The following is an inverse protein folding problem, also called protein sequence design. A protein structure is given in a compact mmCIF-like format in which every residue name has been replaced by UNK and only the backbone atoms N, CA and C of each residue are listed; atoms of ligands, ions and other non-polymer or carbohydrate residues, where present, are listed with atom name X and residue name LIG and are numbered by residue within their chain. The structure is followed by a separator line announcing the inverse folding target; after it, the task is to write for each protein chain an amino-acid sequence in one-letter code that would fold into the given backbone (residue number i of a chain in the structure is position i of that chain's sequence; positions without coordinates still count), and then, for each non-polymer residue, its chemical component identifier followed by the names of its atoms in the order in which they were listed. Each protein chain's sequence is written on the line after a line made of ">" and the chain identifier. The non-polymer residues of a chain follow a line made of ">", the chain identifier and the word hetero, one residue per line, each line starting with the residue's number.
data_IF_867652348248
#
_entry.id   IF_867652348248
#
_cell.length_a   1.000
_cell.length_b   1.000
_cell.length_c   1.000
_cell.angle_alpha   90.00
_cell.angle_beta   90.00
_cell.angle_gamma   90.00
#
_symmetry.space_group_name_H-M   'P 1'
#
loop_
_entity.id
_entity.type
_entity.pdbx_description
1 polymer ?
#
# COMPACT_ATOMS: atom_id res chain seq x y z
N UNK A 1 -56.14 -45.26 5.75
CA UNK A 1 -54.10 -44.57 6.91
C UNK A 1 -53.36 -43.77 5.77
N UNK A 2 -53.32 -42.71 5.67
CA UNK A 2 -52.61 -41.58 4.99
C UNK A 2 -51.44 -41.09 5.50
N UNK A 3 -50.10 -41.56 5.58
CA UNK A 3 -49.02 -40.85 6.22
C UNK A 3 -48.67 -39.80 4.82
N UNK A 4 -48.86 -38.62 5.69
CA UNK A 4 -48.16 -37.05 5.45
C UNK A 4 -47.05 -37.25 5.88
N UNK A 5 -46.15 -37.27 4.74
CA UNK A 5 -44.43 -37.08 5.15
C UNK A 5 -44.56 -35.45 4.80
N UNK A 6 -44.13 -34.69 5.89
CA UNK A 6 -43.94 -33.55 6.51
C UNK A 6 -42.62 -33.46 5.64
N UNK A 7 -41.90 -32.91 4.52
CA UNK A 7 -40.59 -32.44 4.25
C UNK A 7 -40.62 -30.77 5.08
N UNK A 8 -39.34 -31.47 5.62
CA UNK A 8 -39.11 -30.34 6.36
C UNK A 8 -37.50 -29.83 5.22
N UNK A 9 -37.90 -28.61 4.85
CA UNK A 9 -36.64 -27.95 4.04
C UNK A 9 -36.17 -27.31 5.09
N UNK A 10 -34.82 -27.33 5.23
CA UNK A 10 -33.79 -26.70 6.33
C UNK A 10 -33.08 -25.72 5.07
N UNK A 11 -33.61 -24.73 5.13
CA UNK A 11 -32.99 -23.34 4.36
C UNK A 11 -32.01 -23.34 5.11
N UNK A 12 -30.67 -24.06 4.82
CA UNK A 12 -29.19 -23.46 5.35
C UNK A 12 -28.86 -22.00 4.59
N UNK A 13 -29.27 -20.79 5.40
CA UNK A 13 -28.95 -19.40 5.09
C UNK A 13 -27.62 -19.00 4.45
N UNK A 14 -27.16 -19.52 3.51
CA UNK A 14 -25.72 -18.95 3.43
C UNK A 14 -25.32 -17.45 3.84
N UNK A 15 -24.99 -17.37 4.44
CA UNK A 15 -24.41 -16.27 5.46
C UNK A 15 -23.18 -15.39 4.62
N UNK A 16 -23.52 -15.08 3.33
CA UNK A 16 -22.29 -14.28 2.66
C UNK A 16 -21.79 -13.53 3.82
N UNK A 17 -20.95 -13.35 4.10
CA UNK A 17 -20.03 -13.00 5.08
C UNK A 17 -18.97 -12.06 3.94
N UNK A 18 -20.20 -10.30 3.98
CA UNK A 18 -19.53 -9.58 3.32
C UNK A 18 -18.25 -8.94 3.82
N UNK A 19 -17.13 -9.30 3.30
CA UNK A 19 -16.01 -9.35 3.64
C UNK A 19 -15.79 -7.51 3.49
N UNK A 20 -15.54 -7.06 4.60
CA UNK A 20 -15.43 -5.10 5.07
C UNK A 20 -14.41 -5.30 3.89
N UNK A 21 -14.08 -4.96 3.03
CA UNK A 21 -12.56 -4.47 2.16
C UNK A 21 -12.25 -3.24 2.83
N UNK A 22 -11.25 -3.53 3.15
CA UNK A 22 -10.70 -2.16 4.06
C UNK A 22 -9.37 -1.44 2.49
N UNK A 23 -9.42 -0.23 3.24
CA UNK A 23 -8.52 0.30 2.25
C UNK A 23 -6.81 -0.51 1.62
N UNK A 24 -6.73 -0.40 0.20
CA UNK A 24 -5.24 -0.64 0.53
C UNK A 24 -4.32 0.24 0.53
N UNK A 25 -2.74 0.50 0.27
CA UNK A 25 -1.52 1.21 -0.01
C UNK A 25 -0.91 0.24 -0.72
N UNK A 26 -0.36 1.07 -2.14
CA UNK A 26 0.15 0.59 -2.90
C UNK A 26 1.17 1.25 -3.56
N UNK A 27 2.33 1.22 -4.14
CA UNK A 27 2.92 2.28 -5.20
C UNK A 27 3.02 2.11 -6.44
N UNK A 28 2.39 2.90 -7.55
CA UNK A 28 2.69 3.00 -8.95
C UNK A 28 3.90 3.81 -9.42
N UNK A 29 4.85 3.53 -9.44
CA UNK A 29 5.48 3.68 -10.46
C UNK A 29 6.19 3.55 -11.99
N UNK A 30 5.77 4.68 -12.73
CA UNK A 30 5.95 4.08 -13.90
C UNK A 30 7.67 4.09 -14.20
N UNK A 31 7.46 3.04 -15.94
CA UNK A 31 8.90 3.00 -16.05
C UNK A 31 9.64 4.06 -16.88
N UNK A 32 10.91 3.98 -16.08
CA UNK A 32 11.49 5.10 -16.32
C UNK A 32 13.12 4.61 -16.54
N UNK A 33 13.51 5.66 -17.78
CA UNK A 33 15.09 5.84 -18.32
C UNK A 33 15.80 6.21 -17.59
N UNK A 34 16.90 6.50 -17.96
CA UNK A 34 18.34 7.16 -17.18
C UNK A 34 17.94 8.78 -17.60
N UNK A 35 18.03 9.50 -16.64
CA UNK A 35 18.11 10.80 -17.09
C UNK A 35 16.32 11.50 -17.50
N UNK A 36 15.40 10.52 -17.16
CA UNK A 36 13.63 10.78 -17.30
C UNK A 36 13.40 11.10 -15.47
N UNK A 37 12.59 12.11 -14.92
CA UNK A 37 12.24 12.16 -13.65
C UNK A 37 11.23 10.84 -13.83
N UNK A 38 11.61 10.44 -12.75
CA UNK A 38 10.10 9.14 -11.99
C UNK A 38 8.80 9.95 -11.98
N UNK A 39 7.79 9.35 -12.69
CA UNK A 39 6.40 9.86 -12.17
C UNK A 39 5.62 8.55 -11.23
N UNK A 40 5.22 8.87 -10.58
CA UNK A 40 5.04 7.74 -8.98
C UNK A 40 3.99 8.59 -8.41
N UNK A 41 2.67 6.86 -8.08
CA UNK A 41 1.49 7.78 -7.32
C UNK A 41 1.06 6.39 -6.23
N UNK A 42 0.88 7.46 -4.94
CA UNK A 42 0.64 6.52 -3.94
C UNK A 42 -0.86 5.78 -4.30
N UNK A 43 -0.68 4.66 -4.07
CA UNK A 43 -2.37 3.57 -4.54
C UNK A 43 -3.37 3.56 -2.99
N UNK A 44 -4.34 3.99 -3.34
CA UNK A 44 -5.01 4.32 -1.94
C UNK A 44 -6.48 3.69 -2.46
N UNK A 45 -7.10 2.51 -2.11
CA UNK A 45 -8.34 2.54 -2.12
C UNK A 45 -8.44 0.60 -2.07
N UNK A 46 -8.85 0.24 -3.30
CA UNK A 46 -9.67 -1.37 -3.43
C UNK A 46 -8.41 -1.64 -4.65
N UNK A 47 -7.77 -2.32 -4.40
CA UNK A 47 -6.39 -2.09 -5.53
C UNK A 47 -7.59 -3.32 -6.63
N UNK A 48 -7.05 -2.80 -8.44
CA UNK A 48 -6.21 -1.94 -8.48
C UNK A 48 -6.95 -0.40 -8.92
N UNK A 49 -7.82 0.00 -8.57
CA UNK A 49 -8.66 1.00 -8.66
C UNK A 49 -8.21 2.28 -7.37
N UNK A 50 -7.70 2.98 -8.23
CA UNK A 50 -7.23 4.26 -7.90
C UNK A 50 -8.02 5.42 -7.28
N UNK A 51 -8.13 5.58 -6.17
CA UNK A 51 -8.61 6.81 -5.61
C UNK A 51 -8.39 7.61 -5.31
N UNK A 52 -9.09 9.13 -5.36
CA UNK A 52 -8.33 10.44 -4.83
C UNK A 52 -8.45 10.17 -3.58
N UNK A 53 -7.61 10.82 -2.25
CA UNK A 53 -7.32 10.87 -1.26
C UNK A 53 -7.98 12.05 -0.52
N UNK A 54 -8.78 11.77 0.17
CA UNK A 54 -10.03 12.86 0.86
C UNK A 54 -9.12 13.73 1.76
N UNK A 55 -9.46 15.07 1.43
CA UNK A 55 -8.99 16.08 2.24
C UNK A 55 -8.44 15.52 3.68
N UNK A 56 -9.39 15.62 4.37
CA UNK A 56 -9.74 14.94 5.53
C UNK A 56 -8.39 13.76 6.05
N UNK A 57 -7.78 13.46 4.87
CA UNK A 57 -7.08 11.93 4.98
C UNK A 57 -5.83 12.24 4.85
N UNK A 58 -5.39 13.96 4.06
CA UNK A 58 -4.37 14.04 3.19
C UNK A 58 -2.94 13.88 4.62
N UNK A 59 -3.38 14.32 5.33
CA UNK A 59 -1.83 14.89 6.03
C UNK A 59 -1.63 13.10 6.64
N UNK A 60 -2.58 11.77 6.54
CA UNK A 60 -2.14 10.98 6.94
C UNK A 60 -1.32 10.31 6.28
N UNK A 61 -1.01 10.54 5.31
CA UNK A 61 -0.18 10.02 3.85
C UNK A 61 1.19 11.32 3.80
N UNK A 62 2.56 10.77 4.20
CA UNK A 62 3.66 11.08 4.37
C UNK A 62 4.18 11.59 2.43
N UNK A 63 4.42 12.31 2.05
CA UNK A 63 5.01 12.61 0.70
C UNK A 63 5.92 11.22 -0.03
N UNK A 64 5.72 10.47 -0.95
CA UNK A 64 5.92 9.22 -1.08
C UNK A 64 8.16 9.97 -1.16
N UNK A 65 8.49 8.91 -0.99
CA UNK A 65 10.06 8.52 -0.84
C UNK A 65 10.82 8.19 -2.06
N UNK A 66 12.28 8.18 -2.55
CA UNK A 66 12.56 7.23 -3.27
C UNK A 66 14.25 6.93 -2.70
N UNK A 67 14.31 5.72 -2.68
CA UNK A 67 15.61 5.50 -1.97
C UNK A 67 16.62 4.69 -3.02
N UNK A 68 17.70 5.84 -3.21
CA UNK A 68 19.08 4.80 -3.64
C UNK A 68 20.30 4.86 -3.02
N UNK A 69 21.15 4.48 -4.23
CA UNK A 69 22.88 4.51 -3.50
C UNK A 69 23.34 5.59 -3.02
N UNK A 70 22.38 6.61 -3.24
CA UNK A 70 23.44 8.14 -2.90
C UNK A 70 22.23 8.50 -1.51
N UNK A 71 21.27 7.37 -0.82
CA UNK A 71 20.37 8.16 -0.15
C UNK A 71 18.84 7.95 -0.19
N UNK A 72 18.10 8.87 1.04
CA UNK A 72 16.96 8.82 0.39
C UNK A 72 15.95 10.42 -0.17
N UNK A 73 15.33 10.64 -1.41
CA UNK A 73 14.91 11.28 -1.82
C UNK A 73 13.70 11.63 -1.41
N UNK A 74 12.83 12.70 -0.98
CA UNK A 74 11.14 13.45 -1.07
C UNK A 74 10.73 13.36 -2.39
N UNK A 75 9.73 13.03 -2.75
CA UNK A 75 9.16 13.09 -4.28
C UNK A 75 8.47 14.57 -4.24
N UNK A 76 8.14 15.11 -5.09
CA UNK A 76 7.34 16.33 -5.09
C UNK A 76 5.72 15.95 -5.63
N UNK A 77 4.82 16.41 -4.99
CA UNK A 77 3.43 16.49 -5.64
C UNK A 77 3.43 17.16 -6.91
N UNK A 78 2.80 16.43 -7.98
CA UNK A 78 2.31 17.04 -9.25
C UNK A 78 1.18 16.60 -9.42
N UNK A 79 0.23 17.39 -9.88
CA UNK A 79 -1.07 16.55 -10.29
C UNK A 79 -1.45 16.63 -9.58
N UNK A 80 -3.08 15.16 -9.60
CA UNK A 80 -3.33 15.30 -8.52
C UNK A 80 -3.28 14.75 -7.09
N UNK A 81 -3.58 14.86 -6.19
CA UNK A 81 -3.18 14.43 -4.59
C UNK A 81 -2.28 13.43 -4.34
N UNK A 82 -2.49 12.47 -5.19
CA UNK A 82 -1.27 10.85 -5.31
C UNK A 82 -0.56 10.99 -6.18
N UNK A 83 -0.76 11.88 -6.66
CA UNK A 83 0.60 12.00 -7.91
C UNK A 83 1.91 12.47 -7.41
N UNK A 84 3.30 12.07 -7.51
CA UNK A 84 4.59 12.25 -7.29
C UNK A 84 5.51 12.68 -8.72
N UNK A 85 6.52 13.05 -8.48
CA UNK A 85 7.81 13.61 -9.38
C UNK A 85 8.82 13.54 -8.85
N UNK A 86 10.15 13.04 -9.18
CA UNK A 86 11.08 13.15 -8.24
C UNK A 86 11.76 14.69 -9.03
N UNK A 87 12.54 15.64 -8.01
CA UNK A 87 12.93 16.82 -8.69
C UNK A 87 13.82 16.57 -9.83
N UNK A 88 14.23 15.58 -9.91
CA UNK A 88 15.90 15.63 -10.82
C UNK A 88 15.88 14.35 -11.76
N UNK A 89 15.91 14.28 -13.24
CA UNK A 89 15.94 12.72 -13.45
C UNK A 89 16.84 11.96 -12.82
N UNK A 90 16.14 10.76 -13.19
CA UNK A 90 16.94 9.26 -12.43
C UNK A 90 18.16 9.19 -12.78
N UNK A 91 19.54 8.51 -12.23
CA UNK A 91 20.46 8.37 -13.03
C UNK A 91 20.32 6.43 -13.17
N UNK A 92 21.02 5.93 -13.90
CA UNK A 92 21.13 4.47 -13.64
C UNK A 92 21.41 3.40 -12.65
N UNK A 93 20.22 2.49 -12.12
CA UNK A 93 20.60 2.00 -10.77
C UNK A 93 19.47 1.85 -10.71
N UNK A 94 19.01 0.81 -9.40
CA UNK A 94 17.77 0.15 -8.78
C UNK A 94 17.48 1.09 -7.65
N UNK A 95 16.29 1.24 -7.18
CA UNK A 95 15.92 2.00 -6.38
C UNK A 95 14.45 1.50 -5.74
N UNK A 96 13.86 1.91 -4.56
CA UNK A 96 13.06 1.50 -3.85
C UNK A 96 12.00 3.06 -4.06
N UNK A 97 10.91 2.58 -4.32
CA UNK A 97 9.38 3.82 -3.88
C UNK A 97 8.73 3.38 -2.83
N UNK A 98 8.67 4.39 -1.91
CA UNK A 98 8.25 4.23 -0.92
C UNK A 98 7.01 5.13 -0.52
N UNK A 99 5.52 4.22 -0.16
CA UNK A 99 4.24 5.44 0.10
C UNK A 99 4.46 4.83 1.52
N UNK A 100 3.44 5.51 2.28
CA UNK A 100 3.72 5.52 4.24
C UNK A 100 1.80 6.31 4.41
N UNK A 101 1.50 5.10 4.93
CA UNK A 101 0.22 5.38 5.48
C UNK A 101 0.24 5.77 6.88
N UNK A 102 0.25 6.71 7.39
CA UNK A 102 1.08 6.96 8.92
C UNK A 102 0.38 6.31 10.30
N UNK A 103 1.00 5.78 10.98
CA UNK A 103 -0.06 5.43 12.39
C UNK A 103 -1.02 6.28 12.67
N UNK A 104 -2.36 5.81 12.28
CA UNK A 104 -3.56 6.58 12.83
C UNK A 104 -4.80 5.96 13.86
N UNK A 105 -4.92 6.66 14.80
CA UNK A 105 -6.21 5.89 15.61
C UNK A 105 -7.28 6.05 14.55
N UNK A 106 -8.36 5.08 14.88
CA UNK A 106 -9.52 5.28 14.07
C UNK A 106 -10.49 4.56 15.49
N UNK A 107 -11.39 5.24 15.77
CA UNK A 107 -12.51 4.54 16.70
C UNK A 107 -13.84 4.91 16.33
N UNK A 108 -14.68 4.13 16.46
CA UNK A 108 -16.10 3.51 16.19
C UNK A 108 -17.27 3.94 17.24
N UNK A 109 -17.88 4.91 17.04
CA UNK A 109 -19.13 4.67 18.77
C UNK A 109 -20.39 4.46 17.91
N UNK A 110 -21.48 4.71 18.61
CA UNK A 110 -22.98 5.11 17.67
C UNK A 110 -23.06 5.89 16.30
N UNK A 111 -22.04 6.66 16.59
CA UNK A 111 -22.55 8.20 15.29
C UNK A 111 -21.63 7.88 13.81
N UNK A 112 -20.57 6.65 14.52
CA UNK A 112 -19.48 6.17 13.35
C UNK A 112 -18.05 6.00 14.03
N UNK A 113 -17.12 6.26 12.64
CA UNK A 113 -16.11 6.32 12.50
C UNK A 113 -15.47 7.77 12.65
N UNK A 114 -14.43 7.75 13.62
CA UNK A 114 -13.77 9.30 13.70
C UNK A 114 -12.59 8.53 14.04
N UNK A 115 -11.29 9.93 13.25
CA UNK A 115 -9.88 9.70 13.67
C UNK A 115 -9.24 10.35 14.99
N UNK A 116 -9.76 9.47 15.91
CA UNK A 116 -9.71 9.35 17.58
C UNK A 116 -8.97 8.45 18.13
N UNK A 117 -8.47 8.49 19.40
CA UNK A 117 -7.73 7.45 20.24
C UNK A 117 -9.18 7.26 20.93
N UNK A 118 -9.12 6.09 22.06
CA UNK A 118 -9.70 5.31 23.24
C UNK A 118 -9.56 6.82 23.59
N UNK A 119 -9.07 7.55 24.18
CA UNK A 119 -9.03 8.35 24.99
C UNK A 119 -9.82 9.65 24.66
N UNK A 120 -9.90 9.56 23.49
CA UNK A 120 -10.33 11.40 22.96
C UNK A 120 -12.05 10.91 22.53
N UNK A 121 -12.34 9.12 22.48
CA UNK A 121 -13.36 8.70 22.61
C UNK A 121 -13.99 7.79 23.53
N UNK A 122 -14.28 8.42 24.94
CA UNK A 122 -14.54 6.72 25.76
C UNK A 122 -15.38 6.06 25.41
N UNK A 123 -16.44 6.57 24.14
CA UNK A 123 -17.82 5.76 24.30
C UNK A 123 -17.31 4.50 23.15
N UNK A 124 -15.92 4.75 22.90
CA UNK A 124 -15.92 3.95 21.82
C UNK A 124 -16.29 2.42 21.56
N UNK A 125 -16.97 1.69 20.64
CA UNK A 125 -17.07 -0.03 20.67
C UNK A 125 -16.05 -0.32 20.26
N UNK A 126 -15.09 0.09 19.63
CA UNK A 126 -14.35 -0.44 18.44
C UNK A 126 -13.04 0.68 18.45
N UNK A 127 -12.01 0.04 18.54
CA UNK A 127 -10.43 1.08 18.63
C UNK A 127 -9.06 0.44 17.98
N UNK A 128 -9.03 0.88 16.85
CA UNK A 128 -7.82 0.63 16.37
C UNK A 128 -6.53 1.92 16.25
N UNK A 129 -5.27 1.20 15.90
CA UNK A 129 -4.55 1.96 15.37
C UNK A 129 -3.97 1.42 13.91
N UNK A 130 -4.33 1.89 13.01
CA UNK A 130 -3.70 1.53 11.25
C UNK A 130 -2.55 2.66 10.76
N UNK A 131 -1.66 1.05 10.21
CA UNK A 131 -0.67 1.69 9.52
C UNK A 131 -0.59 1.06 8.42
N UNK A 132 -0.31 2.08 6.90
CA UNK A 132 0.11 0.92 5.71
C UNK A 132 1.56 1.40 5.00
N UNK A 133 1.90 0.32 4.12
CA UNK A 133 3.00 0.95 3.76
C UNK A 133 2.94 -0.20 2.25
N UNK A 134 3.21 0.95 1.24
CA UNK A 134 3.65 0.60 -0.05
C UNK A 134 5.22 0.47 -0.13
N UNK A 135 5.68 -0.14 -1.07
CA UNK A 135 7.38 -0.20 -1.51
C UNK A 135 7.36 -1.14 -3.16
N UNK A 136 7.82 -0.79 -3.73
CA UNK A 136 8.24 -0.85 -5.35
C UNK A 136 9.70 -0.62 -5.84
N UNK A 137 9.85 -1.69 -6.60
CA UNK A 137 11.17 -1.82 -6.53
C UNK A 137 11.30 -1.13 -8.19
N UNK A 138 12.15 0.17 -8.25
CA UNK A 138 12.59 0.48 -9.80
C UNK A 138 13.64 0.45 -9.78
N UNK A 139 13.85 -0.53 -11.61
CA UNK A 139 15.12 -0.22 -12.06
C UNK A 139 15.24 0.46 -13.23
N UNK A 140 16.36 1.21 -13.34
CA UNK A 140 16.40 2.70 -13.70
C UNK A 140 17.41 2.01 -14.97
N UNK A 141 17.48 1.71 -16.25
CA UNK A 141 18.01 1.86 -17.19
C UNK A 141 18.07 -0.06 -17.38
N UNK A 142 18.60 -0.22 -18.84
CA UNK A 142 18.48 -1.61 -19.48
C UNK A 142 19.59 -2.40 -18.57
N UNK A 143 18.79 -3.84 -18.05
CA UNK A 143 19.60 -4.76 -17.73
C UNK A 143 20.04 -4.74 -16.14
N UNK A 144 19.85 -3.31 -15.63
CA UNK A 144 19.95 -3.09 -14.03
C UNK A 144 19.38 -3.94 -13.49
N UNK A 145 20.26 -4.81 -12.40
CA UNK A 145 19.74 -5.51 -11.51
C UNK A 145 20.52 -5.85 -9.98
N UNK A 146 20.69 -4.12 -9.53
CA UNK A 146 21.19 -4.02 -8.14
C UNK A 146 20.76 -4.40 -7.44
N UNK A 147 21.06 -5.89 -6.47
CA UNK A 147 21.05 -6.11 -5.09
C UNK A 147 20.82 -4.83 -3.76
N UNK A 148 21.77 -3.87 -4.00
CA UNK A 148 22.43 -3.21 -2.80
C UNK A 148 21.43 -2.22 -1.78
N UNK A 149 20.79 -1.90 -2.44
CA UNK A 149 19.55 -0.88 -2.54
C UNK A 149 18.27 -1.39 -1.73
N UNK A 150 17.87 -2.52 -2.42
CA UNK A 150 16.63 -3.44 -2.44
C UNK A 150 16.79 -4.37 -1.67
N UNK A 151 17.55 -5.17 -0.95
CA UNK A 151 17.77 -5.94 -0.23
C UNK A 151 17.64 -5.55 1.32
N UNK A 152 18.07 -3.71 1.76
CA UNK A 152 18.17 -3.29 2.55
C UNK A 152 16.74 -3.33 2.98
N UNK A 153 16.65 -3.49 4.63
CA UNK A 153 15.07 -2.78 5.41
C UNK A 153 14.99 -1.46 5.41
N UNK A 154 14.45 -0.79 5.48
CA UNK A 154 14.30 0.58 4.97
C UNK A 154 13.29 0.77 6.41
N UNK A 155 12.79 0.45 7.10
CA UNK A 155 12.03 0.56 9.04
C UNK A 155 10.78 0.61 8.43
N UNK A 156 9.92 0.17 7.89
CA UNK A 156 8.64 0.22 7.87
C UNK A 156 8.62 -0.70 9.00
N UNK A 157 7.06 -0.37 9.79
CA UNK A 157 6.67 -1.21 10.89
C UNK A 157 6.31 -3.11 10.37
N UNK A 158 5.86 -2.95 9.25
CA UNK A 158 5.83 -4.03 8.60
C UNK A 158 6.34 -4.26 7.64
N UNK A 159 7.19 -4.82 6.91
CA UNK A 159 8.36 -4.71 5.80
C UNK A 159 8.20 -6.17 5.43
N UNK A 160 8.22 -5.99 3.85
CA UNK A 160 8.54 -6.88 3.04
C UNK A 160 10.14 -6.25 2.90
N UNK A 161 10.91 -7.60 2.74
CA UNK A 161 12.43 -7.22 2.35
C UNK A 161 12.95 -8.36 0.74
N UNK A 162 12.72 -8.02 -0.13
CA UNK A 162 13.37 -8.89 -1.27
C UNK A 162 14.65 -9.14 -0.90
N UNK A 163 14.88 -10.52 -1.11
CA UNK A 163 16.46 -11.00 -0.96
C UNK A 163 17.22 -11.22 -2.28
N UNK A 164 16.68 -10.62 -3.32
CA UNK A 164 17.60 -10.28 -4.36
C UNK A 164 16.35 -9.09 -5.45
N UNK A 165 17.26 -8.87 -6.24
CA UNK A 165 16.40 -7.93 -7.37
C UNK A 165 15.10 -8.95 -8.05
N UNK A 166 14.04 -8.30 -8.13
CA UNK A 166 13.13 -9.17 -8.84
C UNK A 166 13.33 -9.02 -10.16
N UNK A 167 13.89 -8.64 -10.46
CA UNK A 167 14.14 -8.14 -12.01
C UNK A 167 15.01 -9.41 -12.84
N UNK A 168 15.50 -10.02 -11.70
CA UNK A 168 16.68 -10.93 -12.21
C UNK A 168 16.19 -11.87 -11.60
N UNK A 169 14.68 -12.65 -12.15
CA UNK A 169 13.83 -13.65 -11.19
C UNK A 169 13.08 -13.88 -12.93
N UNK A 170 13.30 -14.94 -13.46
CA UNK A 170 13.03 -15.58 -14.16
C UNK A 170 11.24 -15.93 -13.94
N UNK A 171 10.70 -16.15 -15.14
CA UNK A 171 8.77 -16.65 -15.10
C UNK A 171 8.88 -18.38 -14.55
N UNK A 172 8.13 -18.64 -13.21
CA UNK A 172 8.31 -19.77 -12.40
C UNK A 172 9.52 -20.14 -11.81
N UNK A 173 10.30 -18.88 -11.56
CA UNK A 173 11.27 -18.62 -10.36
C UNK A 173 10.48 -17.99 -9.17
N UNK A 174 11.25 -18.50 -7.42
CA UNK A 174 10.66 -18.14 -6.70
C UNK A 174 11.49 -16.65 -6.51
N UNK A 175 10.80 -15.67 -5.91
CA UNK A 175 11.35 -14.16 -5.36
C UNK A 175 11.35 -14.89 -3.77
N UNK A 176 13.06 -14.63 -3.04
CA UNK A 176 12.93 -15.18 -1.60
C UNK A 176 12.88 -13.54 -1.07
N UNK A 177 11.97 -13.24 0.04
CA UNK A 177 11.61 -12.64 1.08
C UNK A 177 12.01 -12.64 2.39
N UNK A 178 11.97 -11.42 3.28
CA UNK A 178 12.29 -12.02 4.56
C UNK A 178 10.81 -10.22 5.31
#
# INVERSE_FOLDING_TARGET
>A
HRNKNKWLVLLTGLACSQGIAAHEVWVDAQHTHAGERLQAAIGYGHFPKQEKIAADRLHIFAPMQLQGKTGTQILKQQGENYQYTSVNGLKEGSYLVLATYRPTFWSENASGWKQQSLKQMPDAKYCEQSAMYGKHVLNVGHGVTDNEVITRPVGQMLEIVPLKNPQSIQVGERLPVK
#
